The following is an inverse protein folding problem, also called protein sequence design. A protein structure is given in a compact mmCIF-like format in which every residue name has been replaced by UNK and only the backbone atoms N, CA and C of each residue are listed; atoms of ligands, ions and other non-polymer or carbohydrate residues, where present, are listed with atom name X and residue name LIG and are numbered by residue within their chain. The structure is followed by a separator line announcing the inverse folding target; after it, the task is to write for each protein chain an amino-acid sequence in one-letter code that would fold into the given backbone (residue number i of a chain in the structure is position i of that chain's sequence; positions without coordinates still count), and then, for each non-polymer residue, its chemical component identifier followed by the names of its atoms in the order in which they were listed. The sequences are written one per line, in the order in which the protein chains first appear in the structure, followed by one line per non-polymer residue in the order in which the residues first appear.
data_IF_220278514269
#
_entry.id   IF_220278514269
#
_cell.length_a   1.000
_cell.length_b   1.000
_cell.length_c   1.000
_cell.angle_alpha   90.00
_cell.angle_beta   90.00
_cell.angle_gamma   90.00
#
_symmetry.space_group_name_H-M   'P 1'
#
loop_
_entity.id
_entity.type
_entity.pdbx_description
1 polymer ?
#
# COMPACT_ATOMS: atom_id res chain seq x y z
N UNK A 1 -20.24 7.51 16.14
CA UNK A 1 -20.30 6.56 14.85
C UNK A 1 -18.54 6.25 15.87
N UNK A 2 -18.34 4.94 16.50
CA UNK A 2 -17.45 4.53 16.98
C UNK A 2 -16.87 3.79 16.18
N UNK A 3 -15.83 3.98 15.35
CA UNK A 3 -14.65 3.20 14.59
C UNK A 3 -13.49 3.23 14.86
N UNK A 4 -13.20 2.14 16.13
CA UNK A 4 -12.13 2.27 16.74
C UNK A 4 -11.65 0.32 16.83
N UNK A 5 -10.98 0.16 15.73
CA UNK A 5 -9.52 -0.72 16.01
C UNK A 5 -8.16 -0.29 15.48
N UNK A 6 -7.56 0.62 15.94
CA UNK A 6 -6.36 0.82 15.49
C UNK A 6 -5.47 0.07 16.77
N UNK A 7 -4.90 -1.66 17.13
CA UNK A 7 -4.36 -1.87 17.92
C UNK A 7 -2.76 -1.27 17.79
N UNK A 8 -2.55 -0.53 18.22
CA UNK A 8 -0.90 -0.06 18.03
C UNK A 8 0.27 -1.52 18.99
N UNK A 9 0.51 -2.53 17.97
CA UNK A 9 1.56 -3.27 18.46
C UNK A 9 2.66 -2.51 18.21
N UNK A 10 3.14 -2.29 19.55
CA UNK A 10 4.56 -1.22 19.69
C UNK A 10 5.45 -3.16 20.22
N UNK A 11 6.52 -2.84 20.00
CA UNK A 11 7.83 -3.71 20.91
C UNK A 11 8.56 -4.66 19.73
N UNK A 12 8.94 -4.18 18.53
CA UNK A 12 10.32 -4.22 19.03
C UNK A 12 10.91 -3.40 17.85
N UNK A 13 12.27 -2.85 18.19
CA UNK A 13 13.42 -2.12 17.21
C UNK A 13 13.49 -2.55 16.03
N UNK A 14 12.12 -2.41 15.19
CA UNK A 14 11.74 -2.86 13.67
C UNK A 14 12.75 -2.44 12.94
N UNK A 15 13.43 -3.55 12.34
CA UNK A 15 14.77 -3.24 11.37
C UNK A 15 13.68 -3.01 9.99
N UNK A 16 14.79 -2.43 9.05
CA UNK A 16 14.11 -2.30 7.78
C UNK A 16 13.07 -3.53 7.09
N UNK A 17 13.65 -5.06 7.62
CA UNK A 17 13.60 -6.51 6.95
C UNK A 17 12.21 -6.37 7.40
N UNK A 18 11.53 -5.78 9.27
CA UNK A 18 10.64 -6.14 9.48
C UNK A 18 9.74 -4.96 8.71
N UNK A 19 9.83 -3.95 8.50
CA UNK A 19 9.25 -3.00 7.70
C UNK A 19 8.44 -3.15 6.23
N UNK A 20 9.12 -4.14 6.03
CA UNK A 20 9.26 -4.60 4.33
C UNK A 20 8.15 -5.66 4.40
N UNK A 21 8.70 -6.40 5.49
CA UNK A 21 7.53 -7.61 5.68
C UNK A 21 6.14 -7.25 6.07
N UNK A 22 6.06 -6.53 7.00
CA UNK A 22 4.78 -5.73 7.35
C UNK A 22 3.94 -4.67 6.12
N UNK A 23 5.08 -4.15 5.41
CA UNK A 23 4.53 -3.73 3.91
C UNK A 23 4.34 -5.09 3.25
N UNK A 24 4.45 -5.34 2.74
CA UNK A 24 4.10 -6.60 2.20
C UNK A 24 2.69 -7.89 2.41
N UNK A 25 2.32 -8.02 4.11
CA UNK A 25 1.45 -8.26 4.09
C UNK A 25 0.17 -7.25 4.25
N UNK A 26 0.27 -6.15 4.68
CA UNK A 26 -0.66 -5.20 4.04
C UNK A 26 -1.33 -5.19 2.76
N UNK A 27 -0.03 -5.19 2.05
CA UNK A 27 -0.34 -4.90 0.26
C UNK A 27 -1.04 -6.49 0.34
N UNK A 28 -0.96 -7.51 0.83
CA UNK A 28 -1.48 -8.78 0.55
C UNK A 28 -3.29 -8.58 0.98
N UNK A 29 -3.10 -7.61 2.13
CA UNK A 29 -4.66 -7.70 2.55
C UNK A 29 -5.35 -6.41 1.64
N UNK A 30 -4.61 -6.04 0.50
CA UNK A 30 -5.17 -5.03 -0.32
C UNK A 30 -5.45 -5.57 -1.50
N UNK A 31 -4.59 -6.29 -1.59
CA UNK A 31 -4.58 -7.33 -2.76
C UNK A 31 -6.29 -8.39 -2.70
N UNK A 32 -5.95 -9.19 -1.74
CA UNK A 32 -7.21 -9.65 -1.16
C UNK A 32 -8.37 -9.19 -1.42
N UNK A 33 -8.79 -8.14 -0.88
CA UNK A 33 -9.71 -6.96 -1.45
C UNK A 33 -10.23 -6.81 -2.86
N UNK A 34 -9.30 -6.63 -3.48
CA UNK A 34 -9.43 -5.98 -4.78
C UNK A 34 -9.48 -7.55 -5.45
N UNK A 35 -9.07 -8.61 -5.32
CA UNK A 35 -9.34 -9.90 -5.90
C UNK A 35 -10.87 -9.95 -5.47
N UNK A 36 -11.58 -9.75 -4.30
CA UNK A 36 -12.87 -9.88 -4.45
C UNK A 36 -13.65 -9.32 -5.19
N UNK A 37 -13.55 -7.53 -5.59
CA UNK A 37 -13.88 -7.21 -6.78
C UNK A 37 -14.14 -7.59 -8.00
N UNK A 38 -13.08 -8.95 -8.08
CA UNK A 38 -12.65 -9.01 -9.64
C UNK A 38 -11.49 -8.06 -9.95
N UNK A 39 -10.77 -7.81 -9.23
CA UNK A 39 -9.56 -7.24 -10.13
C UNK A 39 -8.13 -7.67 -9.57
N UNK A 40 -7.10 -7.88 -10.10
CA UNK A 40 -5.46 -8.43 -9.90
C UNK A 40 -4.51 -7.16 -9.54
N UNK A 41 -4.36 -7.36 -8.06
CA UNK A 41 -3.31 -6.14 -7.73
C UNK A 41 -2.05 -7.02 -7.56
N UNK A 42 -1.41 -6.61 -8.57
CA UNK A 42 0.70 -7.22 -8.42
C UNK A 42 1.15 -5.86 -8.29
N UNK A 43 2.35 -5.76 -7.77
CA UNK A 43 3.59 -4.94 -7.69
C UNK A 43 4.50 -5.37 -7.72
N UNK A 44 5.80 -4.68 -7.55
CA UNK A 44 7.19 -5.00 -7.77
C UNK A 44 7.76 -4.62 -6.47
N UNK A 45 9.13 -5.44 -6.31
CA UNK A 45 9.92 -4.96 -5.13
C UNK A 45 10.20 -3.77 -4.81
N UNK A 46 10.28 -2.42 -5.72
CA UNK A 46 10.92 -1.30 -5.66
C UNK A 46 9.10 -0.43 -4.83
N UNK A 47 8.28 -0.90 -5.27
CA UNK A 47 6.99 -0.44 -4.57
C UNK A 47 7.35 -0.44 -2.68
N UNK A 48 7.39 -2.15 -2.37
CA UNK A 48 7.91 -2.36 -1.12
C UNK A 48 8.75 -1.16 -0.36
N UNK A 49 10.18 -1.19 -0.88
CA UNK A 49 11.14 -0.51 -0.76
C UNK A 49 11.14 1.25 -0.61
N UNK A 50 10.31 1.59 -1.44
CA UNK A 50 9.32 2.93 -1.34
C UNK A 50 8.85 3.18 0.11
N UNK A 51 7.62 2.29 0.37
CA UNK A 51 7.08 2.03 1.13
C UNK A 51 8.10 2.44 2.76
N UNK A 52 9.04 1.15 2.53
CA UNK A 52 10.04 1.26 3.93
C UNK A 52 10.73 2.28 4.23
N UNK A 53 10.98 3.10 2.76
CA UNK A 53 12.03 4.15 3.16
C UNK A 53 11.22 5.55 3.17
N UNK A 54 9.84 5.13 3.11
CA UNK A 54 8.94 6.75 3.27
C UNK A 54 8.15 6.60 4.65
N UNK A 55 7.95 5.19 4.96
CA UNK A 55 7.58 5.07 6.39
C UNK A 55 8.33 5.36 7.57
N UNK A 56 9.97 4.52 7.39
CA UNK A 56 11.08 5.04 8.34
C UNK A 56 10.71 6.21 8.76
N UNK A 57 10.56 6.49 9.80
CA UNK A 57 10.18 7.42 10.88
C UNK A 57 10.91 7.17 11.82
N UNK A 58 12.25 7.14 12.38
CA UNK A 58 12.84 7.12 13.77
C UNK A 58 11.48 7.26 14.76
N UNK A 59 10.79 8.48 14.86
CA UNK A 59 9.84 9.06 15.78
C UNK A 59 8.63 8.44 15.89
N UNK A 60 7.95 7.97 14.88
CA UNK A 60 6.52 7.66 14.29
C UNK A 60 6.11 6.19 14.20
N UNK A 61 7.29 5.60 14.17
CA UNK A 61 7.29 4.09 13.77
C UNK A 61 6.51 3.50 12.38
N UNK A 62 5.49 2.31 12.78
CA UNK A 62 5.11 1.77 11.59
C UNK A 62 3.32 2.45 11.18
N UNK A 63 2.70 3.45 12.24
CA UNK A 63 1.89 4.44 12.29
C UNK A 63 1.61 5.37 10.48
N UNK A 64 3.26 5.64 10.32
CA UNK A 64 3.04 6.41 9.14
C UNK A 64 3.15 5.22 7.99
N UNK A 65 3.22 3.77 7.82
CA UNK A 65 3.20 3.11 6.49
C UNK A 65 1.46 2.79 6.09
N UNK A 66 1.08 2.83 7.53
CA UNK A 66 -0.13 2.77 7.03
C UNK A 66 -0.75 3.75 6.16
N UNK A 67 -0.77 5.45 6.54
CA UNK A 67 -0.35 6.25 6.09
C UNK A 67 -0.42 6.81 4.76
N UNK A 68 0.91 6.07 4.67
CA UNK A 68 1.30 5.98 3.45
C UNK A 68 1.05 5.11 2.45
N UNK A 69 0.69 4.00 2.77
CA UNK A 69 -0.35 2.83 1.83
C UNK A 69 -1.76 3.60 1.18
N UNK A 70 -2.25 3.95 2.46
CA UNK A 70 -3.49 4.25 2.11
C UNK A 70 -3.43 6.12 1.26
N UNK A 71 -2.56 6.59 1.43
CA UNK A 71 -2.49 8.12 0.36
C UNK A 71 -1.98 7.66 -0.63
N UNK A 72 -0.57 7.27 -0.56
CA UNK A 72 0.17 7.28 -2.05
C UNK A 72 -0.58 5.73 -2.90
N UNK A 73 -1.13 5.09 -2.31
CA UNK A 73 -1.49 3.72 -3.03
C UNK A 73 -3.34 3.75 -3.47
N UNK A 74 -4.10 3.88 -1.67
CA UNK A 74 -5.05 3.49 -2.36
C UNK A 74 -5.88 4.85 -2.79
N UNK A 75 -5.26 6.05 -2.95
CA UNK A 75 -5.94 7.10 -3.05
C UNK A 75 -5.45 6.89 -4.78
N UNK A 76 -4.47 6.69 -5.08
CA UNK A 76 -4.09 6.54 -7.04
C UNK A 76 -4.57 5.87 -7.33
N UNK A 77 -4.97 3.96 -6.68
CA UNK A 77 -5.49 3.14 -7.53
C UNK A 77 -6.88 3.87 -7.71
N UNK A 78 -7.82 4.55 -6.53
CA UNK A 78 -8.69 5.04 -6.87
C UNK A 78 -9.21 6.17 -8.11
N UNK A 79 -7.90 7.21 -7.90
CA UNK A 79 -8.27 8.13 -8.83
C UNK A 79 -8.11 6.85 -10.66
N UNK A 80 -7.19 6.28 -10.47
CA UNK A 80 -7.06 5.09 -11.87
C UNK A 80 -8.19 4.47 -11.62
N UNK A 81 -9.27 4.43 -11.02
CA UNK A 81 -9.90 3.49 -11.30
C UNK A 81 -11.59 3.96 -11.67
N UNK A 82 -11.20 5.36 -11.03
CA UNK A 82 -12.14 6.75 -11.42
C UNK A 82 -12.27 6.78 -12.54
N UNK A 83 -10.99 7.56 -12.79
CA UNK A 83 -11.18 7.49 -14.35
C UNK A 83 -10.90 6.83 -15.77
N UNK A 84 -10.73 5.50 -15.19
CA UNK A 84 -10.56 4.17 -15.99
C UNK A 84 -12.12 3.80 -16.13
N UNK A 85 -12.85 4.58 -15.42
CA UNK A 85 -14.67 3.81 -15.74
C UNK A 85 -15.14 3.97 -17.09
N UNK A 86 -14.13 3.96 -18.11
CA UNK A 86 -14.49 3.72 -19.18
C UNK A 86 -14.37 2.66 -20.09
N UNK A 87 -13.30 1.59 -19.16
CA UNK A 87 -13.10 0.02 -19.39
C UNK A 87 -13.31 -0.58 -18.17
N UNK A 88 -13.54 -2.20 -18.42
CA UNK A 88 -13.29 -2.52 -16.69
C UNK A 88 -11.97 -3.29 -16.94
N UNK A 89 -11.43 -2.24 -15.40
CA UNK A 89 -9.86 -2.13 -15.05
C UNK A 89 -10.07 -3.83 -14.44
N UNK A 90 -9.18 -4.91 -14.95
CA UNK A 90 -8.84 -6.11 -14.83
C UNK A 90 -8.04 -6.55 -13.97
N UNK A 91 -6.69 -5.84 -14.23
CA UNK A 91 -5.77 -5.84 -13.34
C UNK A 91 -5.19 -4.24 -12.95
N UNK A 92 -3.98 -4.55 -11.83
CA UNK A 92 -3.93 -3.07 -11.50
C UNK A 92 -2.30 -3.41 -11.10
N UNK A 93 -1.27 -2.88 -11.65
CA UNK A 93 0.29 -3.06 -11.68
C UNK A 93 0.47 -1.81 -10.38
N UNK A 94 1.38 -2.19 -9.66
CA UNK A 94 1.97 -0.98 -8.68
C UNK A 94 3.53 -0.83 -9.13
N UNK A 95 4.17 0.14 -9.42
CA UNK A 95 5.80 0.42 -9.87
C UNK A 95 5.97 1.91 -8.86
N UNK A 96 7.11 1.88 -8.34
CA UNK A 96 7.86 2.98 -7.84
C UNK A 96 9.07 3.12 -8.23
N UNK A 97 9.29 4.70 -8.56
CA UNK A 97 10.66 5.44 -8.84
C UNK A 97 11.75 5.70 -7.75
N UNK A 98 10.95 5.19 -6.74
CA UNK A 98 11.76 5.93 -5.14
C UNK A 98 11.07 7.20 -4.58
N UNK A 99 11.00 7.95 -5.20
CA UNK A 99 9.89 9.61 -4.78
C UNK A 99 8.13 9.34 -5.01
N UNK A 100 7.60 8.78 -5.63
CA UNK A 100 6.31 7.89 -5.98
C UNK A 100 5.80 6.76 -6.29
N UNK A 101 5.06 6.77 -6.38
CA UNK A 101 4.22 5.08 -6.81
C UNK A 101 3.20 5.29 -8.11
N UNK A 102 3.55 4.99 -9.44
CA UNK A 102 2.92 4.98 -10.38
C UNK A 102 2.02 3.67 -10.29
N UNK A 103 0.64 3.65 -10.78
CA UNK A 103 -0.23 3.16 -10.72
C UNK A 103 -0.72 2.87 -12.01
N UNK A 104 -0.33 1.60 -12.87
CA UNK A 104 -1.09 1.26 -13.94
C UNK A 104 -2.17 0.67 -13.89
N UNK A 105 -3.39 0.52 -14.61
CA UNK A 105 -4.25 -0.37 -15.09
C UNK A 105 -4.37 -0.90 -16.16
N UNK A 106 -4.93 -1.88 -16.06
CA UNK A 106 -4.94 -3.24 -17.55
C UNK A 106 -6.31 -3.52 -17.44
#
# INVERSE_FOLDING_TARGET
FINRVDEIICFNKLTEENFRAIAGLMLTEVRDLMREKGMELTWDESVLDYLVKKSYSLTYGARNLRRTIQKDIEDAMASVIVDGRRGAVSAIRLTSDGEKVDVEAE
#
